data_IF_866668913940
#
_entry.id   IF_866668913940
#
_cell.length_a   1.000
_cell.length_b   1.000
_cell.length_c   1.000
_cell.angle_alpha   90.00
_cell.angle_beta   90.00
_cell.angle_gamma   90.00
#
_symmetry.space_group_name_H-M   'P 1'
#
loop_
_entity.id
_entity.type
_entity.pdbx_description
1 polymer ?
#
# COMPACT_ATOMS: atom_id res chain seq x y z
N UNK A 1 7.92 -19.35 -18.23
CA UNK A 1 7.98 -19.14 -16.43
C UNK A 1 6.74 -18.42 -16.44
N UNK A 2 5.38 -18.98 -15.57
CA UNK A 2 4.58 -18.14 -15.90
C UNK A 2 4.84 -17.52 -14.20
N UNK A 3 4.39 -15.88 -14.33
CA UNK A 3 4.41 -15.23 -13.22
C UNK A 3 3.26 -15.60 -12.29
N UNK A 4 3.24 -16.26 -11.34
CA UNK A 4 1.93 -16.43 -10.94
C UNK A 4 2.00 -15.55 -9.27
N UNK A 5 1.22 -14.40 -10.20
CA UNK A 5 0.80 -13.00 -9.55
C UNK A 5 -0.25 -12.74 -9.64
N UNK A 6 -1.19 -13.32 -10.29
CA UNK A 6 -2.94 -13.65 -10.61
C UNK A 6 -3.12 -14.77 -10.65
N UNK A 7 -3.59 -15.56 -9.94
CA UNK A 7 -4.03 -17.13 -10.13
C UNK A 7 -5.30 -17.93 -9.43
N UNK A 8 -6.58 -17.30 -9.20
CA UNK A 8 -7.60 -17.29 -8.55
C UNK A 8 -8.18 -16.63 -7.48
N UNK A 9 -8.99 -16.61 -7.10
CA UNK A 9 -9.57 -15.76 -5.74
C UNK A 9 -9.25 -15.86 -4.54
N UNK A 10 -7.83 -15.95 -4.61
CA UNK A 10 -7.43 -15.97 -3.14
C UNK A 10 -8.67 -15.54 -2.12
N UNK A 11 -9.28 -16.08 -0.92
CA UNK A 11 -10.05 -15.58 -0.21
C UNK A 11 -9.02 -15.24 1.02
N UNK A 12 -8.69 -14.42 0.90
CA UNK A 12 -7.77 -13.81 2.03
C UNK A 12 -8.54 -13.54 3.35
N UNK A 13 -8.13 -14.20 4.78
CA UNK A 13 -8.95 -13.98 5.75
C UNK A 13 -9.33 -12.58 5.90
N UNK A 14 -10.19 -11.66 6.71
CA UNK A 14 -10.51 -10.52 7.20
C UNK A 14 -9.22 -10.42 8.38
N UNK A 15 -8.63 -10.90 9.59
CA UNK A 15 -7.39 -10.78 9.73
C UNK A 15 -6.11 -10.64 8.86
N UNK A 16 -5.98 -11.11 7.84
CA UNK A 16 -4.76 -10.89 6.93
C UNK A 16 -4.58 -9.75 6.17
N UNK A 17 -6.20 -9.15 5.86
CA UNK A 17 -6.69 -8.10 5.08
C UNK A 17 -6.23 -6.97 6.38
N UNK A 18 -6.64 -7.04 7.83
CA UNK A 18 -6.47 -5.75 8.82
C UNK A 18 -4.91 -5.71 9.04
N UNK A 19 -3.69 -7.21 8.48
CA UNK A 19 -2.88 -7.22 9.32
C UNK A 19 -2.21 -6.36 8.14
N UNK A 20 -2.48 -6.77 6.74
CA UNK A 20 -1.92 -6.15 5.36
C UNK A 20 -1.91 -4.59 5.30
N UNK A 21 -3.70 -3.87 6.13
CA UNK A 21 -3.61 -2.61 6.43
C UNK A 21 -3.13 -1.97 7.11
N UNK A 22 -2.55 -2.56 8.11
CA UNK A 22 -1.98 -2.23 8.94
C UNK A 22 -0.58 -1.86 8.55
N UNK A 23 0.41 -2.76 7.89
CA UNK A 23 1.64 -2.81 7.84
C UNK A 23 1.35 -1.48 6.58
N UNK A 24 0.78 -1.45 5.49
CA UNK A 24 0.99 -0.56 4.62
C UNK A 24 0.61 0.82 5.08
N UNK A 25 -0.10 1.15 6.31
CA UNK A 25 -0.62 2.50 6.97
C UNK A 25 0.89 2.48 7.38
N UNK A 26 1.85 1.80 8.27
CA UNK A 26 3.06 2.15 8.64
C UNK A 26 3.99 2.38 7.73
N UNK A 27 4.22 1.40 6.26
CA UNK A 27 4.68 2.07 5.40
C UNK A 27 4.51 3.65 4.80
N UNK A 28 3.21 3.81 4.90
CA UNK A 28 3.04 5.26 4.47
C UNK A 28 3.71 6.28 5.34
N UNK A 29 3.53 6.14 6.63
CA UNK A 29 4.17 6.95 6.97
C UNK A 29 6.12 6.67 7.56
N UNK A 30 6.39 6.07 7.06
CA UNK A 30 7.36 5.56 6.85
C UNK A 30 7.82 6.61 5.58
N UNK A 31 7.30 6.32 4.61
CA UNK A 31 7.89 7.24 3.10
C UNK A 31 7.34 8.32 3.64
N UNK A 32 6.16 8.79 4.20
CA UNK A 32 6.12 10.56 4.76
C UNK A 32 7.44 11.25 5.52
N UNK A 33 7.89 10.42 6.27
CA UNK A 33 8.73 10.82 7.52
C UNK A 33 10.55 10.78 6.51
N UNK A 34 10.29 9.83 5.43
CA UNK A 34 11.23 9.55 4.34
C UNK A 34 11.54 10.84 3.15
N UNK A 35 10.38 11.11 3.34
CA UNK A 35 10.05 12.69 1.62
C UNK A 35 10.49 13.74 2.68
N UNK A 36 10.36 14.13 3.26
CA UNK A 36 10.58 15.91 4.75
C UNK A 36 12.03 15.55 4.63
N UNK A 37 13.27 14.54 4.28
CA UNK A 37 14.24 14.82 4.49
C UNK A 37 15.26 14.82 2.97
N UNK A 38 13.92 14.57 2.16
CA UNK A 38 14.56 14.38 0.70
C UNK A 38 14.54 16.12 0.00
N UNK A 39 15.44 16.35 -1.05
CA UNK A 39 15.84 18.16 -1.41
C UNK A 39 14.41 17.82 -2.37
N UNK A 40 13.92 19.13 -2.37
CA UNK A 40 12.98 19.50 -3.04
C UNK A 40 12.84 19.49 -4.12
N UNK A 41 11.79 19.23 -5.15
CA UNK A 41 12.10 19.34 -6.51
C UNK A 41 12.94 18.31 -7.21
N UNK A 42 13.37 17.22 -6.28
CA UNK A 42 14.22 16.42 -6.43
C UNK A 42 13.40 14.74 -6.92
N UNK A 43 14.02 14.10 -8.44
CA UNK A 43 13.34 12.88 -8.29
C UNK A 43 13.06 12.00 -7.77
N UNK A 44 13.89 12.11 -6.52
CA UNK A 44 13.60 11.14 -5.21
C UNK A 44 12.13 11.33 -4.21
N UNK A 45 12.02 12.78 -4.31
CA UNK A 45 10.89 13.46 -3.81
C UNK A 45 9.72 13.02 -4.68
N UNK A 46 10.06 13.38 -6.07
CA UNK A 46 8.75 12.45 -7.12
C UNK A 46 8.18 11.13 -7.15
N UNK A 47 9.30 10.44 -7.05
CA UNK A 47 9.38 8.92 -6.67
C UNK A 47 8.88 8.96 -5.18
N UNK A 48 9.09 9.47 -4.28
CA UNK A 48 8.71 9.00 -2.83
C UNK A 48 6.94 9.93 -3.02
N UNK A 49 6.44 10.48 -3.36
CA UNK A 49 5.14 11.13 -3.45
C UNK A 49 4.28 10.21 -4.25
N UNK A 50 4.95 9.58 -5.49
CA UNK A 50 4.29 8.28 -6.24
C UNK A 50 3.80 6.90 -5.27
N UNK A 51 5.11 6.58 -4.83
CA UNK A 51 5.14 5.60 -3.65
C UNK A 51 3.94 5.75 -2.66
N UNK A 52 3.60 7.28 -1.92
CA UNK A 52 2.64 7.09 -1.00
C UNK A 52 1.81 7.33 -1.58
N UNK A 53 1.21 7.80 -2.91
CA UNK A 53 -0.12 7.89 -3.54
C UNK A 53 -0.54 6.52 -4.13
N UNK A 54 0.39 5.19 -4.36
CA UNK A 54 0.08 4.24 -4.65
C UNK A 54 -0.50 3.14 -3.43
N UNK A 55 0.43 3.44 -2.10
CA UNK A 55 0.14 2.55 -1.29
C UNK A 55 -1.16 2.96 -0.79
N UNK A 56 -1.41 4.21 -0.32
CA UNK A 56 -3.03 5.26 -0.20
C UNK A 56 -4.33 4.24 -0.99
N UNK A 57 -3.76 4.36 -2.24
CA UNK A 57 -4.56 3.32 -2.90
C UNK A 57 -5.26 2.12 -2.63
N UNK A 58 -4.05 1.32 -2.66
CA UNK A 58 -3.99 -0.09 -1.77
C UNK A 58 -4.83 -0.42 -0.73
N UNK A 59 -4.43 0.42 0.42
CA UNK A 59 -4.53 0.81 1.60
C UNK A 59 -6.69 1.08 1.45
N UNK A 60 -6.94 1.84 0.86
CA UNK A 60 -8.09 2.18 0.10
C UNK A 60 -8.91 0.70 -0.31
N UNK A 61 -8.31 -0.02 -1.20
CA UNK A 61 -8.81 -1.05 -1.92
C UNK A 61 -8.78 -2.35 -0.84
N UNK A 62 -8.19 -2.37 -0.01
CA UNK A 62 -7.98 -3.58 1.47
C UNK A 62 -9.22 -3.16 1.91
N UNK A 63 -9.11 -1.86 2.63
CA UNK A 63 -10.67 -1.61 3.32
C UNK A 63 -11.83 -1.79 2.64
N UNK A 64 -12.11 -1.69 1.54
CA UNK A 64 -13.30 -2.07 0.84
C UNK A 64 -13.38 -3.50 0.57
N UNK A 65 -12.24 -3.52 0.15
CA UNK A 65 -12.36 -5.51 0.61
C UNK A 65 -12.85 -6.24 2.08
N UNK A 66 -12.62 -5.66 3.06
CA UNK A 66 -12.88 -5.96 4.17
C UNK A 66 -14.24 -5.48 4.95
N UNK A 67 -14.38 -4.49 4.10
CA UNK A 67 -16.42 -3.71 3.85
C UNK A 67 -17.67 -4.40 3.56
N UNK A 68 -16.77 -4.86 2.66
CA UNK A 68 -17.59 -6.05 1.86
C UNK A 68 -17.93 -7.19 1.90
N UNK A 69 -17.20 -7.76 3.03
CA UNK A 69 -17.10 -8.85 3.63
C UNK A 69 -18.22 -9.13 5.32
N UNK A 70 -18.20 -8.01 5.92
CA UNK A 70 -18.65 -7.50 7.00
C UNK A 70 -20.51 -7.40 6.63
#
# INVERSE_FOLDING_TARGET
>A
MKNKLVSEQEHFSEKELEEACTAITSLINKCEKAKDKLKRNSSQETLMERRIRALRISASLIKEKISKEA
#
